data_IF_870702100414
#
_entry.id   IF_870702100414
#
_cell.length_a   1.000
_cell.length_b   1.000
_cell.length_c   1.000
_cell.angle_alpha   90.00
_cell.angle_beta   90.00
_cell.angle_gamma   90.00
#
_symmetry.space_group_name_H-M   'P 1'
#
loop_
_entity.id
_entity.type
_entity.pdbx_description
1 polymer ?
#
# COMPACT_ATOMS: atom_id res chain seq x y z
N UNK A 1 28.54 -36.09 14.05
CA UNK A 1 28.42 -34.64 13.83
C UNK A 1 28.55 -34.83 12.42
N UNK A 2 27.49 -34.50 11.70
CA UNK A 2 27.28 -34.94 10.21
C UNK A 2 27.14 -33.58 9.52
N UNK A 3 28.71 -33.39 8.67
CA UNK A 3 28.75 -32.05 8.19
C UNK A 3 27.24 -31.28 7.20
N UNK A 4 27.00 -29.99 7.58
CA UNK A 4 26.08 -29.81 6.47
C UNK A 4 26.63 -29.02 5.37
N UNK A 5 26.33 -29.82 4.09
CA UNK A 5 26.48 -29.16 2.81
C UNK A 5 25.62 -28.07 3.17
N UNK A 6 26.83 -26.96 2.94
CA UNK A 6 26.12 -25.95 2.15
C UNK A 6 25.93 -25.71 0.95
N UNK A 7 24.73 -25.60 0.12
CA UNK A 7 24.62 -25.38 -1.26
C UNK A 7 25.53 -24.36 -2.19
N UNK A 8 25.79 -24.49 -3.06
CA UNK A 8 26.96 -23.34 -3.59
C UNK A 8 25.47 -22.17 -4.17
N UNK A 9 25.89 -20.65 -4.34
CA UNK A 9 25.72 -19.78 -4.58
C UNK A 9 24.75 -19.89 -6.22
N UNK A 10 23.54 -19.91 -6.30
CA UNK A 10 22.72 -19.88 -7.25
C UNK A 10 23.42 -18.81 -8.37
N UNK A 11 24.59 -18.69 -9.18
CA UNK A 11 25.24 -18.00 -10.33
C UNK A 11 23.64 -17.49 -11.37
N UNK A 12 24.11 -16.23 -10.96
CA UNK A 12 22.89 -15.23 -11.64
C UNK A 12 23.11 -15.98 -13.19
N UNK A 13 21.93 -16.26 -13.80
CA UNK A 13 21.79 -16.39 -15.37
C UNK A 13 21.43 -14.57 -15.32
N UNK A 14 21.99 -13.91 -16.53
CA UNK A 14 22.15 -12.29 -16.75
C UNK A 14 20.69 -12.96 -18.16
N UNK A 15 20.52 -14.52 -18.38
CA UNK A 15 19.57 -14.28 -19.39
C UNK A 15 17.81 -14.60 -19.16
N UNK A 16 17.52 -14.67 -17.42
CA UNK A 16 16.78 -14.34 -16.95
C UNK A 16 15.59 -13.62 -17.26
N UNK A 17 14.38 -13.76 -17.90
CA UNK A 17 13.26 -12.34 -18.15
C UNK A 17 12.92 -11.60 -16.85
N UNK A 18 13.00 -10.54 -16.82
CA UNK A 18 12.93 -9.67 -15.34
C UNK A 18 11.39 -10.17 -14.99
N UNK A 19 11.95 -10.15 -13.75
CA UNK A 19 10.59 -10.85 -12.83
C UNK A 19 9.49 -10.02 -12.62
N UNK A 20 8.50 -10.63 -13.15
CA UNK A 20 7.11 -9.32 -12.95
C UNK A 20 6.90 -9.21 -11.61
N UNK A 21 7.08 -9.77 -10.32
CA UNK A 21 7.28 -9.31 -9.00
C UNK A 21 8.51 -9.57 -8.60
N UNK A 22 9.26 -8.69 -7.22
CA UNK A 22 10.34 -8.80 -6.49
C UNK A 22 9.41 -8.55 -5.09
N UNK A 23 10.55 -10.41 -4.52
CA UNK A 23 10.03 -10.26 -3.19
C UNK A 23 10.92 -10.39 -1.87
N UNK A 24 10.40 -9.07 -1.01
CA UNK A 24 11.44 -8.88 -0.29
C UNK A 24 11.56 -9.85 1.15
N UNK A 25 12.88 -9.98 1.53
CA UNK A 25 12.55 -11.38 2.64
C UNK A 25 13.48 -11.28 3.60
N UNK A 26 12.89 -11.77 5.21
CA UNK A 26 13.44 -11.41 6.27
C UNK A 26 14.92 -12.48 6.58
N UNK A 27 15.82 -12.06 6.55
CA UNK A 27 16.93 -12.62 6.75
C UNK A 27 17.11 -13.76 7.83
N UNK A 28 16.52 -13.93 9.14
CA UNK A 28 16.31 -15.06 10.34
C UNK A 28 15.08 -15.78 9.89
N UNK A 29 14.16 -15.60 8.97
CA UNK A 29 13.08 -15.99 8.78
C UNK A 29 13.24 -17.94 7.35
N UNK A 30 12.88 -18.91 8.02
CA UNK A 30 13.44 -20.12 7.09
C UNK A 30 12.36 -19.78 5.87
N UNK A 31 13.13 -20.30 5.15
CA UNK A 31 12.76 -19.92 3.35
C UNK A 31 11.45 -20.21 2.64
N UNK A 32 10.80 -21.01 3.36
CA UNK A 32 9.34 -21.12 3.03
C UNK A 32 8.25 -19.96 3.64
N UNK A 33 8.73 -18.88 4.83
CA UNK A 33 8.10 -18.08 5.15
C UNK A 33 8.81 -16.65 5.06
N UNK A 34 10.08 -16.36 5.15
CA UNK A 34 10.64 -15.29 5.07
C UNK A 34 9.79 -14.27 4.20
N UNK A 35 9.33 -14.40 3.45
CA UNK A 35 8.45 -13.18 2.30
C UNK A 35 8.01 -12.28 3.06
N UNK A 36 8.84 -11.40 3.22
CA UNK A 36 7.40 -9.73 4.04
C UNK A 36 6.43 -9.49 3.18
N UNK A 37 7.35 -9.51 1.97
CA UNK A 37 5.95 -9.02 0.77
C UNK A 37 6.17 -9.05 -0.28
N UNK A 38 5.31 -8.87 -1.63
CA UNK A 38 6.00 -8.58 -2.78
C UNK A 38 5.47 -7.67 -3.27
N UNK A 39 6.36 -6.83 -4.49
CA UNK A 39 5.89 -5.82 -5.00
C UNK A 39 5.93 -5.90 -6.28
N UNK A 40 5.46 -5.48 -7.68
CA UNK A 40 5.40 -5.65 -9.05
C UNK A 40 6.42 -4.30 -9.57
N UNK A 41 6.97 -5.27 -10.75
CA UNK A 41 8.13 -4.69 -11.58
C UNK A 41 7.35 -3.52 -12.76
N UNK A 42 6.93 -2.78 -12.38
CA UNK A 42 6.19 -1.99 -13.31
C UNK A 42 7.29 -0.55 -13.73
N UNK A 43 8.44 -0.34 -13.28
CA UNK A 43 9.38 1.13 -12.96
C UNK A 43 10.14 0.39 -14.55
N UNK A 44 10.69 1.50 -15.49
CA UNK A 44 11.47 1.32 -16.49
C UNK A 44 12.78 1.65 -16.36
N UNK A 45 13.79 1.58 -16.90
CA UNK A 45 15.47 2.47 -16.95
C UNK A 45 15.08 3.37 -17.58
N UNK A 46 14.06 4.34 -18.06
CA UNK A 46 14.27 5.19 -18.78
C UNK A 46 13.12 6.21 -18.70
N UNK A 47 13.47 7.08 -18.16
CA UNK A 47 13.03 8.69 -17.74
C UNK A 47 14.58 9.70 -17.55
N UNK A 48 15.24 9.56 -19.11
CA UNK A 48 16.39 10.59 -19.31
C UNK A 48 14.93 11.93 -19.13
N UNK A 49 15.65 13.25 -18.64
CA UNK A 49 14.72 14.28 -18.52
C UNK A 49 14.73 14.67 -19.80
N UNK A 50 15.56 14.50 -20.98
CA UNK A 50 15.67 14.83 -22.44
C UNK A 50 15.02 14.07 -23.13
N UNK A 51 13.45 14.04 -23.59
CA UNK A 51 12.66 13.99 -24.44
C UNK A 51 12.94 12.83 -26.14
N UNK A 52 14.49 12.58 -26.28
CA UNK A 52 14.71 12.04 -27.11
C UNK A 52 13.55 10.35 -27.29
N UNK A 53 13.03 10.64 -28.05
CA UNK A 53 12.28 9.27 -28.60
C UNK A 53 12.97 8.85 -29.37
N UNK A 54 13.61 7.54 -28.83
CA UNK A 54 14.58 6.40 -29.35
C UNK A 54 13.47 5.87 -30.26
N UNK A 55 13.86 5.75 -31.72
CA UNK A 55 13.01 4.81 -33.19
C UNK A 55 12.93 3.19 -32.52
N UNK A 56 11.24 2.91 -32.64
CA UNK A 56 10.59 1.88 -32.57
C UNK A 56 11.11 0.33 -33.38
N UNK A 57 12.48 -0.09 -32.77
CA UNK A 57 12.75 -1.26 -33.38
C UNK A 57 13.10 -2.31 -32.34
N UNK A 58 12.32 -2.90 -32.41
CA UNK A 58 12.43 -4.30 -31.27
C UNK A 58 11.52 -4.16 -30.14
N UNK A 59 10.59 -4.89 -29.80
CA UNK A 59 10.14 -5.09 -28.65
C UNK A 59 10.98 -6.23 -27.98
N UNK A 60 12.67 -6.15 -27.90
CA UNK A 60 13.02 -6.37 -26.69
C UNK A 60 12.14 -6.07 -25.76
N UNK A 61 12.08 -7.11 -24.79
CA UNK A 61 11.55 -6.74 -23.29
C UNK A 61 12.10 -6.13 -22.67
N UNK A 62 12.01 -4.65 -22.71
CA UNK A 62 12.52 -3.58 -21.79
C UNK A 62 12.05 -3.58 -20.23
N UNK A 63 13.52 -4.16 -19.32
CA UNK A 63 13.77 -4.72 -18.71
C UNK A 63 12.65 -3.85 -17.74
N UNK A 64 11.68 -4.75 -17.12
CA UNK A 64 10.95 -3.73 -15.95
C UNK A 64 11.97 -4.03 -14.75
N UNK A 65 11.59 -3.52 -13.86
CA UNK A 65 12.13 -3.33 -12.52
C UNK A 65 10.76 -2.89 -11.49
N UNK A 66 11.59 -2.18 -10.33
CA UNK A 66 11.32 -1.55 -9.03
C UNK A 66 12.08 -0.61 -8.59
N UNK A 67 11.74 0.34 -8.17
CA UNK A 67 12.07 1.69 -7.69
C UNK A 67 12.63 1.26 -6.60
N UNK A 68 14.54 1.22 -6.63
CA UNK A 68 14.94 1.29 -5.25
C UNK A 68 14.24 1.56 -3.99
N UNK A 69 14.43 2.93 -3.83
CA UNK A 69 14.14 3.70 -2.39
C UNK A 69 12.70 3.67 -2.42
N UNK A 70 12.04 3.57 -2.91
CA UNK A 70 10.35 2.91 -2.70
C UNK A 70 10.41 1.45 -2.11
N UNK A 71 10.78 0.66 -2.30
CA UNK A 71 11.12 -0.72 -1.65
C UNK A 71 11.74 -0.80 -0.66
N UNK A 72 12.69 0.06 -0.47
CA UNK A 72 13.87 0.22 0.52
C UNK A 72 12.73 0.60 2.06
N UNK A 73 11.98 2.20 1.21
CA UNK A 73 11.58 2.79 2.39
C UNK A 73 10.10 1.92 2.88
N UNK A 74 9.64 0.96 2.38
CA UNK A 74 8.41 -0.36 2.70
C UNK A 74 9.52 -1.54 3.36
N UNK A 75 10.27 -2.01 3.49
CA UNK A 75 11.09 -2.35 4.29
C UNK A 75 11.40 -2.10 5.40
N UNK A 76 11.87 -0.59 5.61
CA UNK A 76 12.34 0.11 6.88
C UNK A 76 10.95 0.10 7.68
N UNK A 77 9.54 0.80 7.34
CA UNK A 77 8.14 0.46 7.42
C UNK A 77 7.87 -0.51 8.49
N UNK A 78 8.25 -1.25 7.43
CA UNK A 78 7.75 -3.03 8.29
C UNK A 78 8.57 -3.12 9.34
N UNK A 79 9.81 -3.04 9.27
CA UNK A 79 10.83 -3.05 10.48
C UNK A 79 10.76 -2.01 11.43
N UNK A 80 9.45 -1.63 11.77
CA UNK A 80 9.23 -0.77 13.01
C UNK A 80 10.43 0.37 12.83
N UNK A 81 10.02 1.31 11.30
CA UNK A 81 11.35 2.36 10.92
C UNK A 81 13.14 2.37 11.61
N UNK A 82 13.26 1.25 11.23
CA UNK A 82 14.90 0.53 10.85
C UNK A 82 15.25 1.34 9.48
N UNK A 83 15.39 2.92 9.61
CA UNK A 83 16.18 3.76 8.66
C UNK A 83 16.94 3.71 8.03
N UNK A 84 17.96 2.54 9.25
CA UNK A 84 19.41 2.25 9.07
C UNK A 84 19.76 1.07 7.95
N UNK A 85 18.59 0.44 8.01
CA UNK A 85 18.53 -1.05 7.32
C UNK A 85 19.05 -0.17 5.74
N UNK A 86 18.86 -1.51 4.74
CA UNK A 86 19.72 -1.50 3.50
C UNK A 86 18.92 -2.87 3.04
N UNK A 87 19.15 -3.19 1.23
CA UNK A 87 19.06 -4.24 1.19
C UNK A 87 19.93 -4.77 0.77
N UNK A 88 20.15 -6.35 0.50
CA UNK A 88 21.28 -7.05 0.14
C UNK A 88 20.47 -8.60 -0.29
N UNK A 89 21.24 -9.20 -1.20
CA UNK A 89 21.27 -10.24 -2.56
C UNK A 89 21.20 -11.90 -1.77
N UNK A 90 21.89 -11.25 -0.30
CA UNK A 90 21.79 -12.12 0.38
C UNK A 90 21.37 -12.52 1.96
N UNK A 91 21.40 -13.21 2.56
CA UNK A 91 20.61 -13.16 4.47
C UNK A 91 21.99 -12.79 5.07
N UNK A 92 22.70 -12.62 4.88
CA UNK A 92 23.45 -12.38 5.96
C UNK A 92 24.21 -10.64 5.81
N UNK A 93 23.60 -10.26 4.50
CA UNK A 93 24.19 -9.12 4.55
C UNK A 93 25.57 -8.56 3.96
N UNK A 94 26.26 -9.93 3.43
CA UNK A 94 27.59 -9.88 2.53
C UNK A 94 27.37 -8.95 1.42
N UNK A 95 26.42 -9.06 0.65
CA UNK A 95 26.46 -8.36 -0.76
C UNK A 95 25.40 -7.16 -0.60
N UNK A 96 25.31 -6.02 -0.37
CA UNK A 96 24.18 -5.37 0.04
C UNK A 96 24.41 -4.71 -1.64
N UNK A 97 22.95 -4.27 -1.97
CA UNK A 97 22.50 -3.50 -3.28
C UNK A 97 23.18 -1.88 -2.82
N UNK A 98 24.00 -1.06 -3.29
CA UNK A 98 24.02 0.46 -3.49
C UNK A 98 22.91 1.15 -3.22
N UNK A 99 22.94 2.36 -2.70
CA UNK A 99 21.66 3.34 -2.76
C UNK A 99 21.62 4.22 -3.57
N UNK A 100 22.94 3.76 -4.68
CA UNK A 100 23.08 4.66 -5.94
C UNK A 100 22.68 3.66 -6.68
N UNK A 101 21.92 2.41 -6.43
CA UNK A 101 20.92 1.79 -7.36
C UNK A 101 19.57 2.53 -7.75
N UNK A 102 18.81 2.56 -8.80
CA UNK A 102 17.91 3.17 -8.95
C UNK A 102 16.53 2.31 -9.18
N UNK A 103 17.05 1.16 -9.51
CA UNK A 103 16.17 -0.35 -10.07
C UNK A 103 16.36 -1.66 -9.89
N UNK A 104 16.02 -2.09 -9.06
CA UNK A 104 15.87 -3.51 -8.33
C UNK A 104 15.43 -4.67 -9.72
N UNK A 105 16.21 -5.44 -10.00
CA UNK A 105 15.94 -6.26 -11.22
C UNK A 105 15.98 -7.54 -10.71
N UNK A 106 16.59 -7.81 -9.61
CA UNK A 106 16.68 -9.79 -8.98
C UNK A 106 15.23 -9.95 -8.35
N UNK A 107 14.88 -11.15 -8.57
CA UNK A 107 13.65 -11.70 -7.90
C UNK A 107 13.25 -11.44 -6.11
N UNK A 108 14.31 -11.44 -5.67
CA UNK A 108 14.77 -11.54 -4.17
C UNK A 108 15.44 -10.70 -3.56
N UNK A 109 15.10 -9.84 -2.19
CA UNK A 109 16.10 -9.23 -1.60
C UNK A 109 16.05 -9.66 -0.53
N UNK A 110 16.86 -9.54 0.61
CA UNK A 110 16.70 -9.49 1.50
C UNK A 110 16.78 -8.02 2.50
N UNK A 111 16.11 -7.97 3.62
CA UNK A 111 16.73 -6.68 4.44
C UNK A 111 16.92 -7.19 5.61
N UNK A 112 17.75 -5.87 5.88
CA UNK A 112 18.85 -6.22 6.45
C UNK A 112 19.02 -5.27 7.41
N UNK A 113 18.69 -5.46 8.80
CA UNK A 113 18.53 -4.35 9.83
C UNK A 113 20.42 -4.49 10.49
N UNK A 114 21.08 -3.69 10.39
CA UNK A 114 22.17 -3.78 11.44
C UNK A 114 22.15 -3.91 12.72
N UNK A 115 22.57 -5.34 13.66
CA UNK A 115 22.83 -5.96 15.06
C UNK A 115 21.53 -6.29 15.51
N UNK A 116 20.53 -6.03 14.67
CA UNK A 116 19.36 -7.08 14.72
C UNK A 116 19.02 -7.68 13.62
N UNK A 117 19.21 -9.26 13.35
CA UNK A 117 19.42 -10.10 12.83
C UNK A 117 17.57 -10.33 12.01
N UNK A 118 17.12 -10.39 13.82
CA UNK A 118 15.81 -11.19 13.56
C UNK A 118 14.90 -10.35 14.16
N UNK A 119 14.66 -8.68 13.66
CA UNK A 119 13.90 -7.51 13.65
C UNK A 119 12.51 -7.87 13.64
N UNK A 120 12.35 -6.95 15.01
CA UNK A 120 10.77 -7.36 14.97
C UNK A 120 9.78 -6.85 13.61
N UNK A 121 8.43 -7.43 13.55
CA UNK A 121 7.71 -6.92 12.10
C UNK A 121 6.46 -6.16 13.15
N UNK A 122 6.41 -4.57 12.37
CA UNK A 122 5.07 -4.30 13.07
C UNK A 122 3.91 -5.06 12.72
N UNK A 123 3.08 -5.32 12.53
CA UNK A 123 1.94 -6.55 12.71
C UNK A 123 0.68 -5.70 11.99
N UNK A 124 0.36 -4.26 12.09
CA UNK A 124 -0.60 -3.82 11.51
C UNK A 124 -0.07 -2.11 11.27
N UNK A 125 -0.73 -1.32 10.52
CA UNK A 125 -0.60 -0.07 10.85
C UNK A 125 -1.01 0.98 12.10
N UNK A 126 -2.35 0.13 12.93
CA UNK A 126 -2.83 0.62 13.86
C UNK A 126 -1.17 0.35 15.43
N UNK A 127 -0.83 -0.55 14.98
CA UNK A 127 0.30 -0.75 16.34
C UNK A 127 1.37 0.11 15.52
N UNK A 128 1.68 0.88 14.75
CA UNK A 128 2.46 1.32 14.14
C UNK A 128 2.94 2.77 14.87
N UNK A 129 4.00 3.19 15.65
CA UNK A 129 4.84 4.30 15.84
C UNK A 129 5.17 5.33 14.42
N UNK A 130 4.38 5.98 14.59
CA UNK A 130 5.19 7.42 13.45
C UNK A 130 6.33 8.05 13.72
N UNK A 131 6.94 8.18 12.42
CA UNK A 131 8.45 8.69 12.80
C UNK A 131 8.59 10.12 12.78
N UNK A 132 8.07 10.63 13.78
CA UNK A 132 8.21 12.32 14.08
C UNK A 132 9.66 12.67 13.76
N UNK A 133 9.98 13.72 12.91
CA UNK A 133 11.07 13.95 12.21
C UNK A 133 12.29 13.00 12.04
N UNK A 134 11.88 11.97 11.76
CA UNK A 134 12.83 11.22 11.37
C UNK A 134 12.15 10.29 10.15
N UNK A 135 11.20 11.52 8.66
CA UNK A 135 11.18 10.45 7.70
C UNK A 135 12.12 11.10 7.20
N UNK A 136 12.52 9.86 6.21
CA UNK A 136 13.95 9.72 5.60
C UNK A 136 13.80 11.11 4.26
N UNK A 137 15.11 11.68 3.99
CA UNK A 137 14.71 12.87 3.26
C UNK A 137 14.52 12.27 1.52
N UNK A 138 14.78 11.81 1.10
CA UNK A 138 14.04 10.88 -0.20
C UNK A 138 12.43 11.02 -0.04
N UNK A 139 11.56 10.74 0.96
CA UNK A 139 10.23 11.58 0.86
C UNK A 139 10.23 12.71 1.32
N UNK A 140 10.49 13.65 0.42
CA UNK A 140 10.49 15.35 0.52
C UNK A 140 8.81 15.35 0.95
N UNK A 141 9.22 16.81 1.54
CA UNK A 141 7.67 17.51 1.61
C UNK A 141 7.62 17.87 0.06
N UNK A 142 5.87 18.20 -0.45
CA UNK A 142 5.73 18.57 -1.46
C UNK A 142 5.63 19.69 -1.97
N UNK A 143 5.61 21.07 -0.75
CA UNK A 143 6.54 22.12 -0.84
C UNK A 143 7.71 22.84 -1.90
N UNK A 144 8.73 21.74 -1.24
CA UNK A 144 9.76 21.55 -1.57
C UNK A 144 10.05 21.58 -2.89
N UNK A 145 9.28 20.72 -3.76
CA UNK A 145 9.67 21.11 -5.53
C UNK A 145 9.04 22.31 -5.83
N UNK A 146 8.78 23.00 -5.17
CA UNK A 146 8.17 24.50 -5.88
C UNK A 146 9.09 25.46 -6.21
N UNK A 147 9.66 25.40 -7.25
CA UNK A 147 10.48 26.74 -7.26
C UNK A 147 10.12 28.03 -7.31
N UNK A 148 10.13 28.98 -6.96
CA UNK A 148 9.73 30.20 -6.67
C UNK A 148 9.96 31.14 -7.84
N UNK A 149 10.58 30.55 -9.06
CA UNK A 149 10.89 31.08 -10.01
C UNK A 149 9.92 30.58 -11.75
N UNK A 150 9.21 29.92 -11.02
CA UNK A 150 8.66 29.28 -12.49
C UNK A 150 7.07 29.62 -12.60
N UNK A 151 6.94 30.38 -12.07
CA UNK A 151 5.69 31.69 -11.78
C UNK A 151 6.09 32.98 -12.56
N UNK A 152 6.48 33.32 -13.13
CA UNK A 152 7.15 34.51 -13.83
C UNK A 152 6.28 34.34 -14.84
N UNK A 153 4.65 34.12 -14.95
CA UNK A 153 3.64 34.86 -15.84
C UNK A 153 2.85 35.54 -14.70
N UNK A 154 2.91 36.81 -14.63
CA UNK A 154 1.90 37.16 -13.49
C UNK A 154 0.66 37.44 -14.05
N UNK A 155 -0.01 36.43 -14.10
CA UNK A 155 -1.59 36.03 -14.39
C UNK A 155 -1.89 36.36 -13.19
N UNK A 156 -2.62 36.67 -11.94
CA UNK A 156 -3.51 36.51 -11.30
C UNK A 156 -3.67 35.14 -11.33
N UNK A 157 -3.39 34.13 -9.60
CA UNK A 157 -3.89 32.87 -9.38
C UNK A 157 -5.75 32.44 -9.78
N UNK A 158 -5.80 32.61 -11.10
CA UNK A 158 -7.25 32.32 -11.19
C UNK A 158 -7.43 30.91 -10.90
N UNK A 159 -7.75 30.89 -9.30
CA UNK A 159 -8.18 29.70 -8.52
C UNK A 159 -9.43 29.17 -9.47
N UNK A 160 -8.96 27.83 -10.18
CA UNK A 160 -9.99 27.23 -10.82
C UNK A 160 -11.08 26.94 -9.44
N UNK A 161 -11.92 27.65 -9.81
CA UNK A 161 -13.08 27.70 -8.85
C UNK A 161 -13.82 26.07 -8.73
N UNK A 162 -13.10 25.20 -9.36
CA UNK A 162 -13.33 23.55 -9.28
C UNK A 162 -12.00 22.99 -8.67
N UNK A 163 -12.15 22.61 -7.79
CA UNK A 163 -11.32 21.36 -6.94
C UNK A 163 -10.93 20.34 -8.17
N UNK A 164 -9.63 20.09 -8.24
CA UNK A 164 -8.72 19.17 -9.00
C UNK A 164 -8.58 17.74 -8.54
N UNK A 165 -8.71 16.89 -9.68
CA UNK A 165 -7.91 16.11 -8.43
C UNK A 165 -6.06 16.13 -9.17
N UNK A 166 -5.81 15.70 -8.15
CA UNK A 166 -4.28 15.55 -8.20
C UNK A 166 -3.53 14.96 -9.28
N UNK A 167 -3.92 13.95 -9.05
CA UNK A 167 -3.26 12.52 -10.02
C UNK A 167 -3.69 13.23 -11.47
N UNK A 168 -5.19 13.44 -11.90
CA UNK A 168 -5.58 13.51 -13.21
C UNK A 168 -5.54 14.66 -13.23
N UNK A 169 -6.00 15.49 -13.00
CA UNK A 169 -5.69 17.30 -13.13
C UNK A 169 -7.33 17.18 -13.27
N UNK A 170 -8.27 16.37 -13.67
CA UNK A 170 -9.76 16.67 -13.93
C UNK A 170 -10.34 17.21 -12.80
N UNK A 171 -11.34 17.79 -12.99
CA UNK A 171 -12.34 18.48 -12.53
C UNK A 171 -13.85 18.10 -11.86
N UNK A 172 -14.20 17.05 -12.99
CA UNK A 172 -15.03 16.03 -13.00
C UNK A 172 -14.89 15.16 -11.55
N UNK A 173 -15.97 14.39 -11.48
CA UNK A 173 -15.84 13.79 -10.19
C UNK A 173 -14.82 13.85 -9.29
N UNK A 174 -14.37 14.84 -8.78
CA UNK A 174 -13.58 15.21 -7.42
C UNK A 174 -14.33 14.54 -6.08
N UNK A 175 -13.63 14.44 -5.87
CA UNK A 175 -13.83 13.64 -3.84
C UNK A 175 -12.60 14.52 -3.35
N UNK A 176 -13.08 15.12 -1.98
CA UNK A 176 -11.85 14.92 -1.04
C UNK A 176 -11.71 13.61 -0.20
N UNK A 177 -10.36 12.79 -0.41
CA UNK A 177 -10.14 11.71 -0.12
C UNK A 177 -9.06 12.21 1.25
N UNK A 178 -9.43 11.32 2.37
CA UNK A 178 -8.39 11.41 3.92
C UNK A 178 -7.01 10.64 3.21
N UNK A 179 -5.96 10.93 3.48
CA UNK A 179 -4.66 9.87 3.30
C UNK A 179 -4.88 9.22 4.42
N UNK A 180 -5.06 9.22 5.72
CA UNK A 180 -5.05 8.89 6.45
C UNK A 180 -6.72 9.04 7.08
N UNK A 181 -7.28 7.86 6.75
CA UNK A 181 -8.60 7.66 6.59
C UNK A 181 -9.13 7.83 8.42
N UNK A 182 -10.10 7.81 8.19
CA UNK A 182 -11.33 8.17 9.94
C UNK A 182 -11.26 6.71 10.32
N UNK A 183 -11.30 5.73 9.59
CA UNK A 183 -11.40 4.87 10.42
C UNK A 183 -10.19 3.83 11.27
N UNK A 184 -8.92 5.02 11.48
CA UNK A 184 -7.70 5.38 11.83
C UNK A 184 -7.60 6.11 12.05
N UNK A 185 -8.95 7.01 12.84
CA UNK A 185 -8.69 8.54 13.62
C UNK A 185 -7.61 7.96 15.03
N UNK A 186 -7.78 6.95 15.74
CA UNK A 186 -7.83 6.17 17.05
C UNK A 186 -6.17 6.30 16.41
N UNK A 187 -4.86 5.78 15.69
CA UNK A 187 -3.59 5.88 15.66
C UNK A 187 -3.41 7.10 15.25
N UNK A 188 -4.56 8.06 14.36
CA UNK A 188 -3.72 9.23 14.23
C UNK A 188 -3.97 10.15 15.66
N UNK A 189 -4.54 10.42 16.24
CA UNK A 189 -5.16 10.71 17.72
C UNK A 189 -3.48 10.13 18.66
N UNK A 190 -3.15 9.08 18.56
CA UNK A 190 -2.52 8.16 19.68
C UNK A 190 -0.81 8.51 19.12
N UNK A 191 -0.39 8.59 17.58
CA UNK A 191 0.26 9.48 17.31
C UNK A 191 0.59 11.06 17.23
N UNK A 192 -0.09 11.66 17.56
CA UNK A 192 -0.13 13.12 17.88
C UNK A 192 -0.14 13.83 16.07
N UNK A 193 -0.74 13.24 15.10
CA UNK A 193 -0.67 13.66 13.63
C UNK A 193 -1.28 14.76 13.33
N UNK A 194 -1.96 15.35 14.15
CA UNK A 194 -2.63 17.17 14.31
C UNK A 194 -1.53 17.88 14.25
N UNK A 195 -0.30 17.19 14.63
CA UNK A 195 0.72 18.40 14.72
C UNK A 195 1.49 18.48 13.20
N UNK A 196 1.22 17.59 12.35
CA UNK A 196 1.78 17.64 10.98
C UNK A 196 0.81 18.48 10.15
N UNK A 197 -0.36 19.00 10.95
CA UNK A 197 -1.23 19.67 9.95
C UNK A 197 -1.32 21.05 10.32
N UNK A 198 -0.21 21.70 9.48
CA UNK A 198 0.30 23.19 9.41
C UNK A 198 -0.57 23.92 8.94
N UNK A 199 -0.28 25.29 9.42
CA UNK A 199 -1.98 26.24 9.02
C UNK A 199 -3.34 26.23 9.79
N UNK A 200 -3.29 26.39 11.09
CA UNK A 200 -4.48 26.40 11.91
C UNK A 200 -5.32 25.87 11.92
N UNK A 201 -5.25 24.42 11.20
CA UNK A 201 -5.86 23.12 11.06
C UNK A 201 -6.38 22.27 12.31
N UNK A 202 -5.10 22.34 12.97
CA UNK A 202 -4.94 21.75 14.51
C UNK A 202 -6.28 21.74 15.22
N UNK A 203 -7.43 22.49 14.83
CA UNK A 203 -8.74 22.10 15.06
C UNK A 203 -9.48 21.59 14.61
N UNK A 204 -9.89 20.74 13.41
CA UNK A 204 -9.93 20.23 12.39
C UNK A 204 -9.73 19.02 12.78
N UNK A 205 -8.83 18.40 13.59
CA UNK A 205 -8.27 17.23 13.80
C UNK A 205 -7.99 16.22 12.35
N UNK A 206 -8.50 14.84 12.32
CA UNK A 206 -8.49 14.09 11.19
C UNK A 206 -8.85 15.39 9.82
N UNK A 207 -9.92 15.98 9.75
CA UNK A 207 -10.31 16.44 9.04
C UNK A 207 -9.66 18.00 8.38
N UNK A 208 -8.46 17.99 8.34
CA UNK A 208 -7.66 19.01 8.37
C UNK A 208 -6.81 19.06 7.01
N UNK A 209 -6.61 19.93 6.51
CA UNK A 209 -6.60 20.16 4.93
C UNK A 209 -5.07 19.60 4.27
N UNK A 210 -4.50 19.09 5.42
CA UNK A 210 -3.35 18.56 5.46
C UNK A 210 -3.29 17.09 5.09
N UNK A 211 -4.63 16.45 5.65
CA UNK A 211 -4.76 15.53 5.29
C UNK A 211 -5.89 15.13 4.31
N UNK A 212 -6.37 15.74 3.08
CA UNK A 212 -7.70 15.56 2.30
C UNK A 212 -6.90 15.82 1.07
N UNK A 213 -6.68 14.60 0.34
CA UNK A 213 -5.95 14.99 -1.07
C UNK A 213 -7.57 14.62 -1.77
N UNK A 214 -7.53 15.35 -2.94
CA UNK A 214 -8.72 16.09 -3.53
C UNK A 214 -8.64 14.77 -5.40
N UNK A 215 -9.10 13.63 -5.62
CA UNK A 215 -9.14 12.94 -5.95
C UNK A 215 -10.36 12.50 -7.02
N UNK A 216 -10.26 12.08 -7.99
CA UNK A 216 -11.14 11.78 -8.93
C UNK A 216 -11.93 10.30 -8.90
N UNK A 217 -13.26 10.03 -8.39
CA UNK A 217 -13.86 8.75 -8.16
C UNK A 217 -12.93 7.51 -7.65
N UNK A 218 -13.04 7.15 -9.32
CA UNK A 218 -12.13 5.67 -9.33
C UNK A 218 -10.68 5.63 -8.63
N UNK A 219 -9.69 7.37 -8.96
CA UNK A 219 -8.79 7.02 -8.55
C UNK A 219 -8.75 6.93 -6.47
N UNK A 220 -9.73 7.71 -6.26
CA UNK A 220 -9.88 7.42 -4.94
C UNK A 220 -10.53 6.04 -4.45
N UNK A 221 -11.25 5.42 -5.31
CA UNK A 221 -11.18 4.04 -5.08
C UNK A 221 -9.92 3.24 -5.01
N UNK A 222 -9.12 3.26 -5.63
CA UNK A 222 -7.96 2.72 -6.17
C UNK A 222 -7.05 3.02 -4.96
N UNK A 223 -7.10 4.01 -4.13
CA UNK A 223 -6.16 4.55 -2.76
C UNK A 223 -6.80 4.33 -1.84
N UNK A 224 -7.69 3.95 -1.88
CA UNK A 224 -8.83 3.66 -0.35
C UNK A 224 -8.37 1.91 -0.30
N UNK A 225 -8.39 1.01 -1.30
CA UNK A 225 -8.13 0.15 -1.86
C UNK A 225 -6.44 -0.62 -1.47
N UNK A 226 -5.83 0.35 -1.58
CA UNK A 226 -4.54 0.53 -0.82
C UNK A 226 -3.86 -0.04 -2.26
N UNK A 227 -3.67 0.57 -3.79
CA UNK A 227 -3.60 -0.17 -4.55
C UNK A 227 -2.00 0.42 -5.08
N UNK A 228 -2.48 1.67 -4.64
CA UNK A 228 -1.09 2.95 -5.08
C UNK A 228 -0.93 3.92 -3.86
N UNK A 229 0.31 3.75 -3.78
CA UNK A 229 0.67 4.95 -3.31
C UNK A 229 1.67 6.38 -3.60
N UNK A 230 1.44 7.75 -3.46
CA UNK A 230 2.32 8.60 -3.67
C UNK A 230 3.90 8.49 -3.55
N UNK A 231 4.57 8.57 -4.43
CA UNK A 231 6.28 8.06 -4.19
C UNK A 231 6.64 9.40 -5.13
N UNK A 232 8.24 10.18 -4.05
CA UNK A 232 9.09 10.56 -4.87
C UNK A 232 9.76 9.76 -5.72
N UNK A 233 10.19 9.99 -7.00
CA UNK A 233 11.08 9.17 -7.85
C UNK A 233 11.40 10.55 -8.98
N UNK A 234 12.71 9.80 -8.94
CA UNK A 234 13.65 11.17 -10.23
C UNK A 234 13.17 12.52 -9.65
N UNK A 235 13.15 13.40 -9.00
CA UNK A 235 12.96 14.92 -8.23
C UNK A 235 11.41 15.12 -8.70
N UNK A 236 10.34 14.00 -8.74
CA UNK A 236 9.26 14.06 -8.54
C UNK A 236 8.03 13.49 -8.13
N UNK A 237 6.97 13.97 -7.89
CA UNK A 237 6.12 12.61 -7.18
C UNK A 237 5.07 12.21 -8.51
N UNK A 238 5.00 11.08 -8.09
CA UNK A 238 4.90 10.19 -9.12
C UNK A 238 3.70 8.90 -8.34
N UNK A 239 2.53 8.18 -9.28
CA UNK A 239 1.83 7.76 -8.81
C UNK A 239 2.47 5.87 -8.87
N UNK A 240 2.91 5.06 -7.43
CA UNK A 240 3.42 4.27 -7.48
C UNK A 240 2.10 3.11 -7.47
N UNK A 241 2.48 2.19 -8.30
CA UNK A 241 1.26 0.83 -7.85
C UNK A 241 2.06 -0.10 -7.21
N UNK A 242 1.23 -0.58 -5.74
CA UNK A 242 1.95 -1.62 -4.78
C UNK A 242 1.21 -2.91 -4.92
N UNK A 243 0.06 -3.04 -5.83
CA UNK A 243 -0.58 -4.44 -6.09
C UNK A 243 -0.64 -4.48 -7.25
N UNK A 244 -1.09 -5.63 -7.77
CA UNK A 244 -1.45 -6.40 -9.34
C UNK A 244 -2.65 -7.31 -8.35
N UNK A 245 -3.52 -7.11 -9.85
CA UNK A 245 -4.83 -7.94 -9.47
C UNK A 245 -4.71 -9.13 -9.79
N UNK A 246 -5.34 -10.30 -9.69
CA UNK A 246 -5.81 -11.70 -10.11
C UNK A 246 -6.56 -11.53 -11.25
N UNK A 247 -7.43 -10.17 -11.55
CA UNK A 247 -8.49 -10.13 -12.49
C UNK A 247 -7.85 -9.31 -13.24
N UNK A 248 -6.49 -8.69 -13.54
CA UNK A 248 -6.13 -7.58 -14.29
C UNK A 248 -6.91 -6.22 -14.07
N UNK A 249 -7.73 -6.05 -13.53
CA UNK A 249 -8.55 -4.62 -12.97
C UNK A 249 -7.69 -4.07 -12.74
N UNK A 250 -6.67 -4.28 -11.94
CA UNK A 250 -5.05 -3.24 -11.51
C UNK A 250 -4.28 -3.03 -12.41
N UNK A 251 -4.19 -4.19 -13.38
CA UNK A 251 -3.32 -4.37 -14.30
C UNK A 251 -3.45 -2.99 -15.28
N UNK A 252 -4.81 -2.74 -15.41
CA UNK A 252 -5.09 -1.45 -16.37
C UNK A 252 -4.77 0.12 -15.64
N UNK A 253 -5.56 -0.25 -14.55
CA UNK A 253 -4.74 1.20 -13.28
C UNK A 253 -3.24 1.17 -13.85
N UNK A 254 -2.42 0.01 -13.34
CA UNK A 254 -1.09 -0.13 -13.65
C UNK A 254 -0.36 0.73 -15.12
N UNK A 255 -0.75 0.43 -15.82
CA UNK A 255 -0.76 0.94 -17.07
C UNK A 255 -0.91 2.10 -17.29
N UNK A 256 -2.24 2.72 -16.73
CA UNK A 256 -2.74 4.18 -17.13
C UNK A 256 -2.10 5.06 -16.42
N UNK A 257 -2.13 4.75 -14.79
CA UNK A 257 -1.66 5.59 -14.17
C UNK A 257 0.29 5.60 -12.92
N UNK A 258 0.59 4.24 -13.32
CA UNK A 258 2.17 4.02 -12.87
C UNK A 258 2.85 5.06 -13.49
N UNK A 259 3.28 5.75 -12.58
CA UNK A 259 4.47 6.59 -12.45
C UNK A 259 4.22 7.54 -13.61
N UNK A 260 2.93 8.30 -13.16
CA UNK A 260 2.31 9.20 -13.73
C UNK A 260 2.73 10.33 -12.51
N UNK A 261 3.39 11.65 -12.93
CA UNK A 261 3.45 12.35 -11.98
C UNK A 261 2.20 13.38 -11.82
N UNK A 262 2.50 13.52 -10.64
CA UNK A 262 1.68 14.63 -9.82
C UNK A 262 1.99 15.98 -9.70
N UNK A 263 1.57 16.99 -10.26
CA UNK A 263 1.60 18.30 -10.17
C UNK A 263 2.29 19.27 -8.47
N UNK A 264 3.71 19.09 -8.34
CA UNK A 264 3.78 19.86 -6.91
C UNK A 264 2.50 20.90 -6.39
N UNK A 265 1.89 21.37 -7.09
CA UNK A 265 1.00 22.61 -6.75
C UNK A 265 0.04 21.63 -6.13
N UNK A 266 -0.73 20.78 -6.52
CA UNK A 266 -1.63 20.14 -6.49
C UNK A 266 -1.40 19.23 -5.21
N UNK A 267 -0.35 19.25 -4.32
CA UNK A 267 0.27 18.22 -3.29
C UNK A 267 0.52 19.39 -2.55
N UNK A 268 0.81 20.43 -3.02
CA UNK A 268 0.76 22.01 -1.69
C UNK A 268 0.66 21.98 -0.44
N UNK A 269 -0.50 21.70 -0.51
CA UNK A 269 -1.39 21.95 1.05
C UNK A 269 -1.38 20.71 1.86
N UNK A 270 -0.90 19.49 0.78
CA UNK A 270 -0.47 18.66 1.84
C UNK A 270 0.70 18.30 2.57
N UNK A 271 0.17 17.61 4.18
CA UNK A 271 1.44 17.10 4.83
C UNK A 271 2.05 16.36 4.65
N UNK A 272 3.48 16.31 4.52
CA UNK A 272 4.51 15.30 4.07
C UNK A 272 4.30 14.02 5.23
N UNK A 273 3.62 14.25 6.17
CA UNK A 273 3.40 13.10 7.57
C UNK A 273 2.26 12.32 7.29
N UNK A 274 1.37 12.88 7.11
CA UNK A 274 0.08 12.25 6.30
C UNK A 274 0.25 11.48 4.92
N UNK A 275 1.33 12.43 3.96
CA UNK A 275 1.66 11.24 2.50
C UNK A 275 2.23 9.96 2.89
N UNK A 276 3.38 9.99 4.22
CA UNK A 276 4.10 9.05 4.26
C UNK A 276 3.63 8.10 5.67
N UNK A 277 2.13 8.68 6.19
CA UNK A 277 1.60 7.76 6.69
C UNK A 277 0.47 7.26 5.77
N UNK A 278 0.25 7.38 4.78
CA UNK A 278 -0.75 6.73 3.62
C UNK A 278 0.09 5.38 3.13
N UNK A 279 1.27 5.65 2.46
CA UNK A 279 2.24 4.99 2.26
C UNK A 279 2.27 3.91 3.01
N UNK A 280 2.80 4.15 4.33
CA UNK A 280 3.01 2.97 5.31
C UNK A 280 1.56 2.02 5.39
N UNK A 281 0.23 2.88 5.37
CA UNK A 281 -1.03 2.52 5.50
C UNK A 281 -1.10 1.13 4.52
N UNK A 282 -0.70 1.43 3.17
CA UNK A 282 -0.49 0.65 2.01
C UNK A 282 0.45 -0.55 1.87
N UNK A 283 1.75 -0.18 2.45
CA UNK A 283 2.77 -1.21 2.73
C UNK A 283 2.01 -2.13 4.13
N UNK A 284 1.37 -1.61 4.67
CA UNK A 284 0.74 -2.94 5.83
C UNK A 284 -0.11 -4.04 5.71
N UNK A 285 -0.78 -3.52 4.54
CA UNK A 285 -2.12 -4.51 3.55
C UNK A 285 -0.88 -5.42 2.75
N UNK A 286 0.09 -5.32 2.60
CA UNK A 286 1.22 -6.34 1.91
C UNK A 286 1.72 -6.98 2.96
N UNK A 287 1.99 -6.77 4.22
CA UNK A 287 2.83 -7.92 5.01
C UNK A 287 1.89 -8.47 5.72
N UNK A 288 0.13 -8.79 5.29
CA UNK A 288 -0.31 -9.83 6.01
C UNK A 288 0.05 -11.06 5.93
N UNK A 289 0.33 -11.34 4.78
CA UNK A 289 0.59 -12.83 4.52
C UNK A 289 1.79 -13.31 5.20
N UNK A 290 3.05 -13.01 5.44
CA UNK A 290 3.58 -13.37 6.51
C UNK A 290 3.18 -13.21 7.94
N UNK A 291 2.56 -12.49 8.28
CA UNK A 291 1.82 -12.77 9.54
C UNK A 291 0.92 -14.25 9.45
N UNK A 292 0.37 -14.11 8.72
CA UNK A 292 -0.61 -15.26 8.92
C UNK A 292 -0.91 -16.12 8.63
N UNK A 293 0.32 -16.57 7.54
CA UNK A 293 0.53 -17.73 6.75
C UNK A 293 1.83 -19.04 7.92
N UNK A 294 2.63 -18.49 8.64
CA UNK A 294 3.40 -18.93 8.74
C UNK A 294 3.04 -19.75 10.42
N UNK A 295 3.34 -21.12 10.50
CA UNK A 295 2.67 -22.02 11.44
C UNK A 295 3.60 -21.81 13.03
N UNK A 296 4.48 -20.99 12.79
CA UNK A 296 5.62 -20.80 14.21
C UNK A 296 4.71 -19.49 14.38
N UNK A 297 5.87 -19.00 15.89
CA UNK A 297 5.86 -17.61 16.32
C UNK A 297 6.31 -16.43 15.27
N UNK A 298 5.71 -15.38 15.34
CA UNK A 298 6.65 -13.99 14.48
C UNK A 298 6.74 -13.03 16.25
N UNK A 299 8.31 -12.75 15.52
CA UNK A 299 8.26 -11.52 17.07
C UNK A 299 7.65 -10.34 16.06
N UNK A 300 7.05 -9.35 17.14
CA UNK A 300 6.26 -8.20 16.08
C UNK A 300 6.49 -6.93 17.26
N UNK A 301 6.59 -6.23 16.81
CA UNK A 301 6.49 -4.62 17.54
C UNK A 301 5.30 -4.13 17.22
N UNK A 302 4.83 -3.59 18.57
CA UNK A 302 3.41 -3.13 18.84
C UNK A 302 3.79 -1.69 19.65
N UNK A 303 2.85 -0.22 19.32
CA UNK A 303 2.72 0.33 20.07
C UNK A 303 1.60 0.20 21.12
N UNK A 304 2.31 0.59 22.38
CA UNK A 304 1.07 0.57 23.58
C UNK A 304 1.39 1.42 24.50
N UNK A 305 0.86 1.71 25.38
CA UNK A 305 0.47 2.59 26.30
C UNK A 305 1.34 1.35 27.60
N UNK A 306 2.87 2.41 27.77
CA UNK A 306 2.62 1.81 29.40
C UNK A 306 2.06 2.47 30.68
N UNK A 307 1.51 1.86 31.18
CA UNK A 307 0.31 2.80 32.31
C UNK A 307 0.93 3.54 33.48
N UNK A 308 2.28 2.35 33.61
CA UNK A 308 2.95 2.85 34.84
C UNK A 308 3.45 4.06 34.52
N UNK A 309 4.13 4.15 33.08
CA UNK A 309 5.14 5.58 32.77
C UNK A 309 4.57 6.63 32.26
N UNK A 310 3.06 6.37 31.92
CA UNK A 310 2.12 6.90 31.34
C UNK A 310 2.83 7.70 29.80
N UNK A 311 3.20 6.55 28.99
CA UNK A 311 3.97 7.20 27.73
C UNK A 311 3.84 6.10 27.00
N UNK A 312 4.04 5.90 25.38
CA UNK A 312 3.91 5.00 24.59
C UNK A 312 5.01 4.94 24.54
N UNK A 313 5.32 3.33 24.03
CA UNK A 313 6.39 2.60 24.40
C UNK A 313 6.09 1.43 23.20
N UNK A 314 7.44 0.81 22.34
CA UNK A 314 7.25 0.20 21.58
C UNK A 314 7.20 -1.41 22.38
N UNK A 315 6.26 -2.30 22.60
CA UNK A 315 6.31 -3.31 22.96
C UNK A 315 6.74 -4.81 21.89
N UNK A 316 7.89 -5.67 22.22
CA UNK A 316 8.11 -6.30 21.69
C UNK A 316 8.06 -7.62 21.40
N UNK A 317 7.30 -8.60 21.08
CA UNK A 317 6.56 -9.92 21.63
C UNK A 317 6.64 -11.11 20.43
N UNK A 318 6.91 -12.39 20.96
CA UNK A 318 6.16 -13.62 20.24
C UNK A 318 5.51 -14.14 20.24
N UNK A 319 4.12 -13.67 18.99
CA UNK A 319 2.85 -14.34 18.95
C UNK A 319 2.86 -15.73 18.02
N UNK A 320 1.74 -16.07 18.63
CA UNK A 320 1.67 -17.45 17.97
C UNK A 320 0.67 -16.81 16.38
N UNK A 321 0.75 -17.82 15.69
CA UNK A 321 0.09 -17.95 14.09
C UNK A 321 -1.54 -17.59 14.43
N UNK A 322 -2.03 -18.54 15.90
CA UNK A 322 -3.70 -18.38 16.41
C UNK A 322 -3.87 -17.16 16.77
N UNK A 323 -2.96 -16.61 17.48
CA UNK A 323 -3.12 -15.01 18.24
C UNK A 323 -3.30 -13.78 17.25
N UNK A 324 -2.29 -13.66 16.34
CA UNK A 324 -1.82 -13.53 14.77
C UNK A 324 -3.52 -13.20 13.57
N UNK A 325 -3.91 -14.66 13.83
CA UNK A 325 -5.10 -14.69 13.14
C UNK A 325 -6.22 -14.07 13.39
N UNK A 326 -6.30 -14.33 15.28
CA UNK A 326 -7.80 -13.43 15.96
C UNK A 326 -7.46 -12.07 15.79
N UNK A 327 -5.82 -11.58 16.05
CA UNK A 327 -5.97 -10.04 16.26
C UNK A 327 -5.84 -9.38 14.99
N UNK A 328 -5.17 -9.77 13.60
CA UNK A 328 -4.99 -9.40 12.49
C UNK A 328 -5.74 -10.23 11.04
N UNK A 329 -6.30 -11.26 11.62
CA UNK A 329 -6.95 -12.09 10.38
C UNK A 329 -7.67 -11.70 9.86
N UNK A 330 -8.71 -10.57 10.26
CA UNK A 330 -9.81 -9.68 9.48
C UNK A 330 -9.58 -8.97 8.01
N UNK A 331 -10.16 -8.76 6.86
CA UNK A 331 -10.33 -8.08 6.39
C UNK A 331 -10.05 -6.25 6.58
N UNK A 332 -9.52 -5.44 5.72
CA UNK A 332 -9.50 -4.35 5.98
C UNK A 332 -10.75 -3.87 6.92
N UNK A 333 -10.74 -3.00 7.93
CA UNK A 333 -12.25 -1.72 8.30
C UNK A 333 -13.00 -0.96 7.06
N UNK A 334 -13.79 -1.81 6.69
CA UNK A 334 -14.48 -1.05 5.36
C UNK A 334 -14.98 0.49 5.75
N UNK A 335 -14.89 1.38 5.04
CA UNK A 335 -15.74 2.79 5.71
C UNK A 335 -17.40 2.62 6.03
N UNK A 336 -17.63 2.96 7.41
CA UNK A 336 -19.22 2.68 7.73
C UNK A 336 -20.04 3.42 6.62
N UNK A 337 -20.67 2.95 5.52
CA UNK A 337 -21.60 3.38 4.84
C UNK A 337 -23.05 3.09 6.31
N UNK A 338 -23.57 4.32 6.19
CA UNK A 338 -24.94 4.53 7.43
C UNK A 338 -25.47 3.22 7.38
N UNK A 339 -24.85 2.44 8.56
CA UNK A 339 -25.83 1.50 8.74
C UNK A 339 -27.25 1.87 9.20
N UNK A 340 -28.39 1.31 8.31
CA UNK A 340 -29.42 2.03 8.10
C UNK A 340 -29.61 1.44 10.21
N UNK A 341 -30.28 2.42 10.77
CA UNK A 341 -30.79 1.74 12.41
C UNK A 341 -31.30 0.79 12.50
N UNK A 342 -30.92 -0.40 12.99
CA UNK A 342 -31.50 -1.52 13.17
C UNK A 342 -32.98 -0.73 14.00
N UNK A 343 -34.07 -0.70 14.00
CA UNK A 343 -35.48 -0.06 14.99
C UNK A 343 -35.74 -1.43 15.56
N UNK A 344 -35.10 -1.14 17.06
CA UNK A 344 -35.68 -1.25 18.54
C UNK A 344 -36.84 -1.18 18.49
N UNK A 345 -37.52 -3.09 18.58
CA UNK A 345 -39.32 -2.86 18.43
C UNK A 345 -39.03 -2.58 20.06
N UNK A 346 -39.69 -1.20 20.95
CA UNK A 346 -40.58 -1.38 21.90
C UNK A 346 -41.90 -1.20 21.90
N UNK A 347 -43.00 -0.52 22.17
CA UNK A 347 -44.39 -0.55 22.43
C UNK A 347 -44.56 0.77 22.97
N UNK A 348 -46.00 1.19 22.07
CA UNK A 348 -46.59 1.91 22.61
C UNK A 348 -46.43 3.76 22.65
N UNK A 349 -47.00 4.24 21.46
CA UNK A 349 -48.30 5.48 21.58
C UNK A 349 -48.88 5.76 20.92
N UNK A 350 -50.11 5.54 20.88
CA UNK A 350 -51.04 5.72 20.06
C UNK A 350 -51.23 6.90 18.80
N UNK A 351 -51.91 7.44 17.85
CA UNK A 351 -51.28 7.77 16.77
C UNK A 351 -52.55 9.23 16.59
N UNK A 352 -52.44 10.15 16.37
CA UNK A 352 -53.60 11.03 15.63
C UNK A 352 -53.24 11.13 14.57
N UNK A 353 -54.60 10.37 13.92
CA UNK A 353 -54.87 10.57 12.56
C UNK A 353 -54.76 11.76 11.73
N UNK A 354 -54.03 11.78 10.48
CA UNK A 354 -54.92 12.51 9.57
C UNK A 354 -54.54 11.79 8.16
N UNK A 355 -56.05 11.66 7.43
CA UNK A 355 -56.09 11.06 6.04
C UNK A 355 -55.64 11.83 4.48
N UNK A 356 -55.31 11.02 3.86
CA UNK A 356 -55.31 11.55 2.21
C UNK A 356 -54.03 11.05 1.65
N UNK A 357 -53.36 10.91 0.70
CA UNK A 357 -54.33 10.14 -0.40
C UNK A 357 -53.45 9.34 -1.20
N UNK A 358 -53.66 8.20 -1.52
CA UNK A 358 -53.13 7.03 -2.63
C UNK A 358 -52.23 7.39 -3.85
N UNK A 359 -51.48 7.01 -4.20
CA UNK A 359 -50.93 7.18 -5.80
C UNK A 359 -50.22 5.54 -5.96
N UNK A 360 -51.05 4.41 -6.90
CA UNK A 360 -50.80 3.58 -7.33
C UNK A 360 -49.94 3.44 -8.11
N UNK A 361 -48.73 3.59 -8.15
CA UNK A 361 -47.90 3.39 -9.49
C UNK A 361 -46.21 2.89 -9.22
N UNK A 362 -45.67 1.76 -8.43
CA UNK A 362 -44.64 0.79 -8.74
C UNK A 362 -44.35 -0.50 -8.33
N UNK A 363 -43.89 -1.05 -9.41
CA UNK A 363 -43.43 -2.79 -9.31
C UNK A 363 -43.30 -3.12 -7.57
N UNK A 364 -43.95 -4.08 -7.71
CA UNK A 364 -43.54 -5.17 -6.46
C UNK A 364 -42.38 -5.70 -7.29
N UNK A 365 -41.22 -5.81 -7.31
CA UNK A 365 -39.88 -6.68 -7.04
C UNK A 365 -39.89 -7.42 -5.81
N UNK A 366 -39.91 -9.02 -6.01
CA UNK A 366 -39.89 -9.80 -4.85
C UNK A 366 -38.50 -10.03 -4.24
N UNK A 367 -38.37 -9.90 -2.97
CA UNK A 367 -37.45 -10.10 -2.09
C UNK A 367 -37.10 -11.67 -2.38
N UNK A 368 -36.14 -12.14 -3.00
CA UNK A 368 -35.62 -13.22 -3.07
C UNK A 368 -34.26 -13.38 -2.42
N UNK A 369 -34.43 -14.32 -1.17
CA UNK A 369 -33.80 -15.03 -0.25
C UNK A 369 -31.95 -15.42 -0.90
N UNK A 370 -31.14 -14.73 0.14
CA UNK A 370 -30.32 -15.90 0.29
C UNK A 370 -28.94 -15.78 -0.63
N UNK A 371 -27.92 -15.05 -0.31
CA UNK A 371 -26.65 -15.31 -0.67
C UNK A 371 -25.52 -14.94 0.69
N UNK A 372 -25.01 -15.40 1.56
CA UNK A 372 -24.09 -15.48 2.66
C UNK A 372 -22.81 -15.40 1.69
N UNK A 373 -22.43 -14.03 2.03
CA UNK A 373 -21.14 -13.34 1.32
C UNK A 373 -19.82 -13.53 2.35
N UNK A 374 -19.11 -14.58 2.08
CA UNK A 374 -18.26 -14.92 3.04
C UNK A 374 -17.09 -13.13 3.06
N UNK A 375 -16.45 -13.54 4.14
CA UNK A 375 -15.53 -12.82 5.26
C UNK A 375 -14.68 -12.57 4.83
N UNK A 376 -14.15 -13.29 3.59
CA UNK A 376 -12.49 -14.07 3.49
C UNK A 376 -11.98 -13.60 1.86
N UNK A 377 -13.28 -12.98 1.18
CA UNK A 377 -12.82 -12.92 -0.57
C UNK A 377 -11.78 -11.97 -0.76
N UNK A 378 -11.25 -10.98 0.24
CA UNK A 378 -10.02 -9.81 -0.30
C UNK A 378 -8.78 -10.48 -0.46
N UNK A 379 -8.29 -11.79 0.69
CA UNK A 379 -7.09 -12.28 0.82
C UNK A 379 -6.93 -13.56 -0.25
N UNK A 380 -8.56 -14.36 -0.31
CA UNK A 380 -8.56 -15.46 -1.90
C UNK A 380 -8.06 -14.26 -3.13
N UNK A 381 -8.30 -13.20 -3.03
CA UNK A 381 -8.87 -12.88 -4.53
C UNK A 381 -7.50 -11.70 -4.94
N UNK A 382 -6.55 -11.16 -3.41
CA UNK A 382 -5.68 -10.61 -3.98
C UNK A 382 -3.99 -10.82 -3.32
N UNK A 383 -4.22 -11.84 -2.67
CA UNK A 383 -3.08 -12.72 -2.05
C UNK A 383 -2.16 -14.21 -2.42
N UNK A 384 -3.85 -15.04 -2.43
CA UNK A 384 -3.89 -16.27 -2.29
C UNK A 384 -3.20 -17.49 -3.89
N UNK A 385 -4.27 -16.66 -4.72
CA UNK A 385 -4.29 -17.14 -5.92
C UNK A 385 -2.94 -17.52 -7.09
N UNK A 386 -2.25 -16.45 -6.28
CA UNK A 386 -1.21 -16.48 -7.39
C UNK A 386 -0.68 -17.19 -6.92
N UNK A 387 -0.23 -18.22 -5.88
CA UNK A 387 0.04 -19.45 -5.81
C UNK A 387 -0.19 -20.86 -6.09
N UNK A 388 -1.49 -20.65 -5.70
CA UNK A 388 -2.27 -22.33 -6.23
C UNK A 388 -2.40 -22.37 -7.67
N UNK A 389 -2.71 -21.52 -8.70
CA UNK A 389 -1.83 -21.65 -10.36
C UNK A 389 -0.21 -22.82 -10.24
N UNK A 390 0.58 -22.43 -9.91
CA UNK A 390 1.92 -23.15 -9.76
C UNK A 390 1.99 -24.63 -9.01
N UNK A 391 1.00 -24.25 -8.38
CA UNK A 391 0.49 -26.04 -7.71
C UNK A 391 0.18 -27.06 -8.87
N UNK A 392 -0.94 -26.29 -9.45
CA UNK A 392 -1.82 -26.84 -10.07
C UNK A 392 -1.25 -27.25 -11.86
N UNK A 393 -0.02 -28.36 -11.81
CA UNK A 393 1.06 -28.48 -12.77
C UNK A 393 -0.49 -28.74 -14.38
N UNK A 394 0.74 -28.53 -15.47
CA UNK A 394 0.22 -28.41 -16.85
C UNK A 394 -0.25 -30.04 -17.26
N UNK A 395 -1.89 -29.90 -17.62
CA UNK A 395 -2.36 -31.21 -17.89
C UNK A 395 -1.99 -31.45 -18.91
N UNK A 396 -1.41 -32.59 -19.50
CA UNK A 396 -1.24 -33.33 -20.56
C UNK A 396 -2.02 -33.05 -22.04
N UNK A 397 -1.50 -32.63 -23.10
CA UNK A 397 -1.91 -32.31 -23.88
C UNK A 397 -2.36 -34.03 -24.78
N UNK A 398 -3.27 -34.40 -25.08
CA UNK A 398 -3.83 -35.38 -26.00
C UNK A 398 -3.87 -35.37 -27.06
N UNK A 399 -2.44 -36.30 -27.33
CA UNK A 399 -2.66 -36.95 -28.50
C UNK A 399 -3.87 -37.66 -29.39
N UNK A 400 -4.14 -36.95 -30.39
CA UNK A 400 -5.65 -37.60 -31.20
C UNK A 400 -4.56 -38.73 -32.26
N UNK A 401 -4.80 -39.99 -31.93
CA UNK A 401 -4.42 -41.28 -33.02
C UNK A 401 -5.23 -40.84 -33.89
N UNK A 402 -5.34 -40.90 -34.95
CA UNK A 402 -6.08 -41.52 -35.73
C UNK A 402 -5.62 -42.61 -36.45
N UNK A 403 -6.84 -43.20 -36.49
CA UNK A 403 -7.20 -44.80 -37.31
C UNK A 403 -8.73 -44.63 -37.49
N UNK A 404 -8.47 -44.94 -38.81
CA UNK A 404 -9.26 -45.34 -40.26
C UNK A 404 -10.82 -45.28 -40.33
#
# INVERSE_FOLDING_TARGET
MAAVRLQAPRTTDLTATAPDFISFLHPAESARYDVLFELPCLDSPALSPDGAQQPEQGREQQRRGLHHETALLACQIVANNAFDGYLSLDAQGDDPVPRSTVLLTAAEYYFIVPGDPAYAIVPAFQDWEFPHGRIPDSFPSPNASISPLQDGIGGYPQASRHVRCAVTGSAYSCQQAHLVPEAHEAWFTRNAMVRALDRGDRIRGIDGSGNLCPLRFDIRHALDQCVFALVYKASAWVVHVLQASVDAAWDEFAREYHNVQVRPRHLAHLSRECLFARFALSVFVLVKPFLLTAPFKRRVARLVIDAERNRFVTEISDLSSRELREEYGGGMPRRSSPTMRKRTADESITPPTWEAVADPSSPRFSDGDGRNSEPDTWYRDNVVATREEEERGRGRKRVRVAID
#
